data_IF_649142175118
#
_entry.id   IF_649142175118
#
_cell.length_a   1.000
_cell.length_b   1.000
_cell.length_c   1.000
_cell.angle_alpha   90.00
_cell.angle_beta   90.00
_cell.angle_gamma   90.00
#
_symmetry.space_group_name_H-M   'P 1'
#
loop_
_entity.id
_entity.type
_entity.pdbx_description
1 polymer ?
#
# COMPACT_ATOMS: atom_id res chain seq x y z
N UNK A 1 16.82 6.85 13.55
CA UNK A 1 17.55 5.84 13.47
C UNK A 1 17.10 4.74 13.99
N UNK A 2 16.94 3.28 13.45
CA UNK A 2 16.35 1.90 14.44
C UNK A 2 17.72 0.83 14.01
N UNK A 3 18.11 0.54 15.00
CA UNK A 3 19.21 -0.48 15.14
C UNK A 3 18.55 -1.61 16.15
N UNK A 4 19.19 -3.31 15.34
CA UNK A 4 18.65 -4.07 15.74
C UNK A 4 20.25 -5.29 16.03
N UNK A 5 20.59 -5.59 17.08
CA UNK A 5 22.04 -6.47 17.30
C UNK A 5 21.17 -7.84 17.53
N UNK A 6 21.58 -8.99 17.82
CA UNK A 6 21.85 -10.29 18.21
C UNK A 6 20.49 -10.60 18.93
N UNK A 7 19.09 -9.89 18.36
CA UNK A 7 17.94 -9.94 19.01
C UNK A 7 17.33 -11.41 18.63
N UNK A 8 17.17 -11.85 20.35
CA UNK A 8 16.75 -12.97 20.36
C UNK A 8 15.63 -13.04 21.21
N UNK A 9 14.24 -13.63 21.07
CA UNK A 9 13.26 -13.87 21.91
C UNK A 9 13.14 -15.79 22.28
N UNK A 10 13.39 -16.46 23.16
CA UNK A 10 12.71 -17.23 23.64
C UNK A 10 11.34 -17.76 24.89
N UNK A 11 10.22 -18.14 24.02
CA UNK A 11 9.04 -18.69 24.53
C UNK A 11 8.98 -20.23 24.34
N UNK A 12 8.37 -20.47 25.82
CA UNK A 12 8.46 -21.61 26.79
C UNK A 12 9.97 -22.74 25.80
N UNK A 13 10.88 -22.26 26.38
CA UNK A 13 12.30 -22.58 25.27
C UNK A 13 12.43 -22.95 24.10
N UNK A 14 11.64 -22.55 23.07
CA UNK A 14 11.80 -22.10 22.04
C UNK A 14 12.08 -20.39 21.32
N UNK A 15 13.49 -20.67 20.88
CA UNK A 15 13.70 -19.77 20.19
C UNK A 15 12.53 -19.15 18.49
N UNK A 16 11.70 -18.02 19.14
CA UNK A 16 10.77 -17.52 18.16
C UNK A 16 11.52 -16.30 17.32
N UNK A 17 12.40 -15.92 18.09
CA UNK A 17 12.96 -14.85 17.09
C UNK A 17 14.30 -14.89 17.10
N UNK A 18 15.26 -14.59 15.96
CA UNK A 18 16.92 -14.57 16.30
C UNK A 18 16.66 -14.10 14.92
N UNK A 19 16.97 -12.23 15.04
CA UNK A 19 17.64 -11.58 13.93
C UNK A 19 19.08 -10.94 14.13
N UNK A 20 19.90 -11.64 13.28
CA UNK A 20 21.52 -11.11 13.87
C UNK A 20 21.62 -9.31 13.82
N UNK A 21 21.29 -9.19 12.76
CA UNK A 21 20.89 -6.90 12.75
C UNK A 21 20.06 -6.91 11.80
N UNK A 22 19.55 -5.63 11.65
CA UNK A 22 18.05 -4.83 11.06
C UNK A 22 19.23 -3.71 11.59
N UNK A 23 19.11 -2.63 10.32
CA UNK A 23 19.16 -0.97 10.51
C UNK A 23 18.26 -0.38 9.92
N UNK A 24 17.53 0.43 10.15
CA UNK A 24 16.73 1.28 9.36
C UNK A 24 17.62 2.85 9.60
N UNK A 25 17.64 3.84 8.44
CA UNK A 25 18.27 4.73 8.46
C UNK A 25 17.15 6.26 8.79
N UNK A 26 17.60 7.30 9.13
CA UNK A 26 17.10 8.32 9.21
C UNK A 26 16.54 8.93 7.86
N UNK A 27 15.41 9.05 7.06
CA UNK A 27 15.14 9.33 5.93
C UNK A 27 14.61 7.66 4.86
N UNK A 28 14.86 7.22 6.05
CA UNK A 28 14.42 5.72 5.08
C UNK A 28 13.02 4.67 5.30
N UNK A 29 11.87 4.73 4.42
CA UNK A 29 11.06 3.77 4.89
C UNK A 29 11.60 2.21 4.67
N UNK A 30 11.13 1.63 5.94
CA UNK A 30 11.66 -0.23 5.67
C UNK A 30 10.59 -1.18 5.97
N UNK A 31 10.25 -1.65 5.05
CA UNK A 31 9.45 -3.37 5.45
C UNK A 31 9.86 -4.20 6.04
N UNK A 32 9.46 -5.05 7.04
CA UNK A 32 9.49 -6.21 7.42
C UNK A 32 8.18 -7.53 7.12
N UNK A 33 8.58 -7.44 6.35
CA UNK A 33 7.00 -8.94 5.77
C UNK A 33 7.36 -10.59 6.21
N UNK A 34 6.48 -10.71 6.91
CA UNK A 34 6.55 -11.96 7.29
C UNK A 34 4.76 -12.91 6.99
N UNK A 35 4.57 -14.00 6.77
CA UNK A 35 3.45 -14.67 6.57
C UNK A 35 2.83 -14.63 7.90
N UNK A 36 1.28 -15.58 8.51
CA UNK A 36 1.11 -15.55 9.61
C UNK A 36 1.79 -16.44 10.11
N UNK A 37 2.52 -16.35 11.13
CA UNK A 37 3.57 -17.79 11.97
C UNK A 37 4.94 -17.36 11.79
N UNK A 38 5.04 -16.37 11.14
CA UNK A 38 6.90 -15.87 11.13
C UNK A 38 7.13 -15.77 12.52
N UNK A 39 6.37 -15.68 13.19
CA UNK A 39 6.81 -14.40 14.17
C UNK A 39 6.84 -13.08 14.37
N UNK A 40 6.66 -12.08 13.02
CA UNK A 40 6.52 -10.59 13.05
C UNK A 40 5.89 -9.76 14.18
N UNK A 41 4.12 -10.66 14.51
CA UNK A 41 3.49 -9.88 15.33
C UNK A 41 4.42 -9.91 17.16
N UNK A 42 5.88 -10.62 17.41
CA UNK A 42 6.77 -10.88 18.67
C UNK A 42 7.73 -10.06 17.89
N UNK A 43 8.16 -9.62 17.23
CA UNK A 43 9.31 -8.77 16.74
C UNK A 43 8.71 -7.24 16.64
N UNK A 44 6.85 -6.95 16.51
CA UNK A 44 6.83 -6.07 16.96
C UNK A 44 6.43 -5.36 18.29
N UNK A 45 6.32 -6.58 19.13
CA UNK A 45 6.22 -6.47 20.44
C UNK A 45 7.56 -6.36 21.09
N UNK A 46 8.95 -6.82 20.60
CA UNK A 46 9.96 -6.25 20.79
C UNK A 46 10.33 -4.75 20.38
N UNK A 47 10.11 -4.38 19.23
CA UNK A 47 10.79 -3.09 18.97
C UNK A 47 9.53 -1.66 19.48
N UNK A 48 8.24 -2.12 19.89
CA UNK A 48 7.58 -1.39 20.47
C UNK A 48 7.73 -1.10 21.72
N UNK A 49 8.47 -2.11 22.39
CA UNK A 49 8.76 -1.94 24.13
C UNK A 49 7.96 -2.65 24.95
N UNK A 50 7.07 -3.31 24.04
CA UNK A 50 5.83 -4.08 24.91
C UNK A 50 6.46 -5.62 25.56
N UNK A 51 7.63 -6.08 25.10
CA UNK A 51 8.09 -7.21 25.19
C UNK A 51 9.72 -6.65 25.68
N UNK A 52 10.18 -7.49 26.30
CA UNK A 52 11.42 -7.61 26.53
C UNK A 52 12.00 -8.72 25.61
N UNK A 53 13.83 -8.50 24.99
CA UNK A 53 14.26 -9.24 24.30
C UNK A 53 14.84 -10.69 25.42
N UNK A 54 15.04 -11.64 25.56
CA UNK A 54 15.62 -12.39 26.15
C UNK A 54 17.36 -12.46 25.55
N UNK A 55 17.80 -12.11 24.68
CA UNK A 55 19.28 -11.78 24.50
C UNK A 55 18.99 -10.29 23.07
N UNK A 56 20.08 -9.93 23.30
CA UNK A 56 20.58 -9.22 21.84
C UNK A 56 20.05 -7.49 22.54
N UNK A 57 19.86 -6.65 21.20
CA UNK A 57 19.54 -5.27 21.75
C UNK A 57 18.54 -4.61 20.84
N UNK A 58 18.09 -3.87 21.35
CA UNK A 58 17.27 -3.14 20.06
C UNK A 58 17.18 -1.49 20.48
N UNK A 59 17.54 -0.36 19.99
CA UNK A 59 17.70 1.01 20.09
C UNK A 59 16.62 1.68 18.79
N UNK A 60 16.19 2.46 19.42
CA UNK A 60 15.06 3.18 18.52
C UNK A 60 15.49 5.13 18.90
N UNK A 61 15.72 5.75 17.64
CA UNK A 61 16.29 7.07 18.25
C UNK A 61 17.04 7.01 19.55
N UNK A 62 17.75 6.55 19.44
CA UNK A 62 19.46 6.06 20.75
C UNK A 62 18.47 5.30 22.64
N UNK A 63 17.37 5.31 22.17
CA UNK A 63 16.11 4.39 23.53
C UNK A 63 16.29 3.63 23.20
N UNK A 64 16.31 2.38 24.43
CA UNK A 64 15.81 0.92 24.51
C UNK A 64 14.20 1.08 24.78
N UNK A 65 13.39 0.43 24.09
CA UNK A 65 12.10 0.83 23.79
C UNK A 65 11.49 0.43 25.16
N UNK A 66 11.98 -0.59 25.88
CA UNK A 66 11.58 -1.35 27.38
C UNK A 66 12.11 -0.57 28.43
N UNK A 67 13.24 0.36 28.36
CA UNK A 67 13.83 0.30 29.33
C UNK A 67 13.84 1.92 29.68
N UNK A 68 13.68 2.08 28.22
CA UNK A 68 13.63 4.01 28.47
C UNK A 68 12.48 4.43 28.20
N UNK A 69 11.18 4.00 28.47
CA UNK A 69 9.92 4.41 28.04
C UNK A 69 9.24 5.74 27.99
N UNK A 70 9.95 6.26 28.72
CA UNK A 70 9.09 7.84 28.64
C UNK A 70 9.89 8.85 27.36
N UNK A 71 11.01 8.62 27.20
CA UNK A 71 12.17 9.16 26.51
C UNK A 71 11.51 8.60 25.00
N UNK A 72 11.49 7.19 24.87
CA UNK A 72 11.01 6.40 23.53
C UNK A 72 9.54 6.65 23.29
N UNK A 73 8.73 7.05 23.93
CA UNK A 73 7.35 7.27 24.27
C UNK A 73 7.30 9.04 23.45
N UNK A 74 8.54 9.82 23.55
CA UNK A 74 8.12 11.29 22.84
C UNK A 74 8.72 11.01 21.60
N UNK A 75 9.90 10.07 21.05
CA UNK A 75 10.44 10.22 20.11
C UNK A 75 9.65 9.19 19.10
N UNK A 76 9.09 8.60 19.56
CA UNK A 76 8.23 7.47 18.59
C UNK A 76 6.88 7.23 18.52
N UNK A 77 6.24 7.02 17.44
CA UNK A 77 4.71 7.22 16.90
C UNK A 77 4.63 5.62 16.87
N UNK A 78 3.73 4.96 17.26
CA UNK A 78 3.59 3.71 17.13
C UNK A 78 1.87 3.22 16.94
N UNK A 79 2.05 3.13 15.51
CA UNK A 79 0.29 2.39 15.19
C UNK A 79 0.59 0.38 15.72
N UNK A 80 -0.74 0.41 16.10
CA UNK A 80 -0.89 -1.06 16.43
C UNK A 80 -2.11 -1.68 15.23
N UNK A 81 -1.49 -2.72 14.70
CA UNK A 81 -2.51 -3.53 14.28
C UNK A 81 -4.16 -3.37 14.67
N UNK A 82 -4.49 -3.23 15.85
CA UNK A 82 -5.42 -3.08 16.39
C UNK A 82 -5.62 -1.31 16.79
N UNK A 83 -6.43 -0.58 16.52
CA UNK A 83 -6.96 0.73 16.15
C UNK A 83 -6.55 1.63 18.08
N UNK A 84 -7.14 0.80 18.92
CA UNK A 84 -6.75 1.01 20.37
C UNK A 84 -7.66 2.27 20.30
N UNK A 85 -9.01 2.67 20.24
CA UNK A 85 -9.02 4.13 20.62
C UNK A 85 -10.83 3.85 21.23
N UNK A 86 -10.95 5.03 21.85
CA UNK A 86 -11.82 5.36 22.93
C UNK A 86 -12.92 5.28 22.04
N UNK A 87 -14.28 3.86 21.18
CA UNK A 87 -15.47 3.97 20.44
C UNK A 87 -16.08 4.88 20.85
N UNK A 88 -17.03 5.22 21.80
CA UNK A 88 -17.71 5.92 22.47
C UNK A 88 -17.36 7.83 22.41
N UNK A 89 -15.77 8.15 21.81
CA UNK A 89 -15.74 9.18 21.98
C UNK A 89 -15.63 9.90 20.24
N UNK A 90 -15.23 11.15 20.20
CA UNK A 90 -14.77 11.35 18.79
C UNK A 90 -13.65 11.34 18.89
N UNK A 91 -13.72 11.50 17.32
CA UNK A 91 -11.97 12.22 16.71
C UNK A 91 -11.45 12.89 17.67
N UNK A 92 -12.20 13.79 17.65
CA UNK A 92 -11.21 15.11 18.59
C UNK A 92 -11.18 14.92 19.68
N UNK A 93 -12.13 14.51 20.52
CA UNK A 93 -12.03 13.83 21.94
C UNK A 93 -10.93 12.68 22.02
N UNK A 94 -11.23 11.96 21.07
CA UNK A 94 -9.49 11.20 21.40
C UNK A 94 -8.18 11.53 20.81
N UNK A 95 -8.29 12.62 19.82
CA UNK A 95 -6.83 13.56 19.86
C UNK A 95 -6.24 13.79 20.79
N UNK A 96 -8.20 14.84 21.61
CA UNK A 96 -7.30 15.87 22.45
C UNK A 96 -6.99 15.02 24.02
N UNK A 97 -7.49 14.09 24.12
CA UNK A 97 -6.83 13.17 25.14
C UNK A 97 -5.25 12.75 25.37
N UNK A 98 -4.65 12.59 24.03
CA UNK A 98 -3.49 12.09 24.02
C UNK A 98 -2.53 13.25 23.70
N UNK A 99 -3.05 14.32 23.10
CA UNK A 99 -2.48 15.49 22.96
C UNK A 99 -2.18 16.49 24.50
N UNK A 100 -2.96 15.77 25.46
CA UNK A 100 -2.99 16.31 26.82
C UNK A 100 -1.82 15.85 27.32
N UNK A 101 -1.79 14.39 27.17
CA UNK A 101 -0.58 13.69 27.98
C UNK A 101 0.41 13.98 27.28
N UNK A 102 0.88 14.24 25.87
CA UNK A 102 2.14 15.12 25.21
C UNK A 102 2.24 16.65 25.40
N UNK A 103 1.57 17.21 26.32
CA UNK A 103 1.70 18.62 26.44
C UNK A 103 1.56 19.92 25.33
N UNK A 104 0.90 19.23 24.33
CA UNK A 104 1.18 19.43 22.87
C UNK A 104 -0.20 21.15 23.20
N UNK A 105 0.61 22.16 22.65
CA UNK A 105 -0.87 22.91 21.92
C UNK A 105 -2.50 22.62 21.38
N UNK A 106 -3.32 23.55 22.20
CA UNK A 106 -5.02 23.01 21.24
C UNK A 106 -4.45 23.09 20.01
N UNK A 107 -4.21 23.53 19.49
CA UNK A 107 -4.52 23.74 17.74
C UNK A 107 -4.03 22.29 16.60
N UNK A 108 -2.70 21.97 17.66
CA UNK A 108 -2.81 20.51 17.02
C UNK A 108 -3.57 19.52 17.20
N UNK A 109 -4.67 19.06 17.88
CA UNK A 109 -6.09 18.56 17.19
C UNK A 109 -6.37 18.74 16.19
N UNK A 110 -6.28 20.02 15.81
CA UNK A 110 -7.33 20.31 14.23
C UNK A 110 -5.88 19.84 13.32
N UNK A 111 -4.72 20.09 13.51
CA UNK A 111 -3.79 19.58 12.42
C UNK A 111 -4.00 18.28 11.91
N UNK A 112 -3.99 17.43 12.93
CA UNK A 112 -3.97 16.51 12.50
C UNK A 112 -5.50 15.53 12.35
N UNK A 113 -6.77 16.39 12.64
CA UNK A 113 -7.88 16.11 12.09
C UNK A 113 -7.98 16.46 10.60
N UNK A 114 -7.21 17.51 10.26
CA UNK A 114 -7.32 18.17 8.97
C UNK A 114 -5.71 16.57 8.04
N UNK A 115 -4.76 16.84 8.39
CA UNK A 115 -3.99 15.74 7.70
C UNK A 115 -4.39 14.21 7.98
N UNK A 116 -5.40 13.96 9.10
CA UNK A 116 -5.78 12.54 8.29
C UNK A 116 -7.19 12.71 7.70
N UNK A 117 -7.15 13.42 7.38
CA UNK A 117 -8.45 13.84 6.46
C UNK A 117 -10.10 13.41 7.28
N UNK A 118 -10.17 14.08 8.62
CA UNK A 118 -11.41 13.38 9.52
C UNK A 118 -11.92 14.70 9.67
N UNK A 119 -11.76 16.18 9.35
CA UNK A 119 -12.06 17.43 9.83
C UNK A 119 -13.87 17.28 10.06
N UNK A 120 -14.60 17.07 8.87
CA UNK A 120 -15.92 16.82 8.63
C UNK A 120 -16.40 15.43 9.77
N UNK A 121 -15.51 14.59 9.99
CA UNK A 121 -15.59 13.72 11.11
C UNK A 121 -15.53 13.89 12.57
N UNK A 122 -14.54 15.31 13.03
CA UNK A 122 -14.13 15.36 14.02
C UNK A 122 -14.96 15.09 15.27
N UNK A 123 -16.34 15.67 15.28
CA UNK A 123 -17.57 15.20 16.06
C UNK A 123 -18.09 14.12 16.28
N UNK A 124 -18.03 13.25 15.15
CA UNK A 124 -18.72 12.07 15.09
C UNK A 124 -18.29 11.26 16.12
N UNK A 125 -19.04 10.25 16.55
CA UNK A 125 -18.49 9.33 17.33
C UNK A 125 -17.57 8.32 16.44
N UNK A 126 -16.59 7.62 17.29
CA UNK A 126 -15.77 7.20 16.31
C UNK A 126 -16.51 5.24 16.01
N UNK A 127 -17.46 4.89 16.88
CA UNK A 127 -18.21 3.39 16.61
C UNK A 127 -19.06 4.08 15.62
N UNK A 128 -19.34 5.06 14.94
CA UNK A 128 -20.25 5.60 13.99
C UNK A 128 -19.60 6.18 12.80
N UNK A 129 -18.06 5.46 12.84
CA UNK A 129 -17.31 5.36 11.64
C UNK A 129 -16.47 4.58 10.58
N UNK A 130 -16.75 4.42 9.39
CA UNK A 130 -16.61 3.42 8.61
C UNK A 130 -14.92 2.72 9.34
N UNK A 131 -14.21 1.76 8.83
CA UNK A 131 -13.32 1.22 9.45
C UNK A 131 -11.61 1.81 8.51
N UNK A 132 -12.13 1.77 8.25
CA UNK A 132 -11.14 3.12 7.19
C UNK A 132 -11.08 4.75 7.66
N UNK A 133 -11.73 5.23 8.42
CA UNK A 133 -11.88 5.91 8.56
C UNK A 133 -11.41 5.61 10.33
N UNK A 134 -11.72 4.89 11.21
CA UNK A 134 -11.05 4.53 12.18
C UNK A 134 -9.52 4.64 11.99
N UNK A 135 -9.25 3.40 10.95
CA UNK A 135 -7.70 3.42 10.95
C UNK A 135 -7.05 4.73 10.87
N UNK A 136 -7.01 5.54 10.14
CA UNK A 136 -7.05 7.08 9.96
C UNK A 136 -6.70 7.95 11.24
N UNK A 137 -7.76 7.69 12.00
CA UNK A 137 -7.22 8.22 13.46
C UNK A 137 -6.66 7.47 14.07
N UNK A 138 -6.93 6.38 14.01
CA UNK A 138 -5.20 5.58 14.63
C UNK A 138 -3.88 5.79 14.24
N UNK A 139 -3.79 6.19 12.79
CA UNK A 139 -2.88 7.06 12.40
C UNK A 139 -2.15 8.34 13.12
N UNK A 140 -3.37 9.36 13.00
CA UNK A 140 -3.50 10.43 13.18
C UNK A 140 -2.40 10.49 14.85
N UNK A 141 -3.39 9.24 15.62
CA UNK A 141 -2.81 9.83 16.97
C UNK A 141 -1.31 9.18 17.14
N UNK A 142 -0.97 8.30 16.16
CA UNK A 142 0.73 7.85 16.31
C UNK A 142 1.46 9.22 15.52
N UNK A 143 0.98 10.06 14.86
CA UNK A 143 1.42 11.27 14.44
C UNK A 143 1.45 12.63 15.52
N UNK A 144 0.70 12.41 16.14
CA UNK A 144 0.39 13.49 16.43
C UNK A 144 1.40 14.59 17.98
N UNK A 145 2.01 14.06 18.21
CA UNK A 145 3.43 14.49 18.73
C UNK A 145 4.66 14.75 17.98
N UNK A 146 4.31 14.74 16.64
CA UNK A 146 5.52 15.37 15.42
C UNK A 146 6.95 13.56 15.29
N UNK A 147 6.64 12.56 15.86
CA UNK A 147 7.45 11.53 16.38
C UNK A 147 8.70 11.78 15.31
N UNK A 148 10.25 11.08 15.89
CA UNK A 148 11.25 11.10 14.39
C UNK A 148 11.10 9.66 14.00
N UNK A 149 10.51 8.99 14.46
CA UNK A 149 10.57 7.51 14.38
C UNK A 149 9.29 6.70 14.47
N UNK A 150 8.70 6.60 13.16
CA UNK A 150 7.14 5.21 13.03
C UNK A 150 7.71 4.14 13.09
N UNK A 151 6.84 3.46 14.02
CA UNK A 151 7.14 1.90 14.20
C UNK A 151 5.17 1.73 13.59
N UNK A 152 4.79 0.86 12.79
CA UNK A 152 3.79 0.78 11.83
C UNK A 152 3.45 -0.85 11.98
N UNK A 153 2.13 -1.21 12.48
CA UNK A 153 2.21 -2.65 12.26
C UNK A 153 0.27 -2.74 11.39
N UNK A 154 0.86 -3.38 10.74
CA UNK A 154 -0.13 -3.06 9.81
C UNK A 154 -0.92 -2.25 9.33
N UNK A 155 -0.39 -1.00 8.62
CA UNK A 155 -0.78 0.23 8.63
C UNK A 155 -2.00 0.63 7.44
N UNK A 156 -2.12 -0.30 6.45
CA UNK A 156 -2.98 -0.40 5.24
C UNK A 156 -4.39 -1.45 5.95
N UNK A 157 -4.75 -2.26 6.71
CA UNK A 157 -5.22 -2.68 6.95
C UNK A 157 -6.55 -2.67 7.71
N UNK A 158 -7.89 -2.80 6.60
CA UNK A 158 -8.98 -2.18 6.55
C UNK A 158 -9.30 -0.65 6.39
N UNK A 159 -7.94 -0.01 5.38
CA UNK A 159 -7.95 0.65 4.31
C UNK A 159 -8.81 0.69 3.10
N UNK A 160 -9.96 1.97 3.17
CA UNK A 160 -10.06 1.29 1.02
C UNK A 160 -8.90 2.78 0.87
N UNK A 161 -8.95 2.33 -0.65
CA UNK A 161 -8.09 3.07 -1.25
C UNK A 161 -7.20 4.55 -1.22
N UNK A 162 -8.66 5.16 -0.56
CA UNK A 162 -8.10 6.54 -0.73
C UNK A 162 -7.09 6.80 1.17
N UNK A 163 -7.51 5.59 1.50
CA UNK A 163 -6.76 5.84 3.18
C UNK A 163 -5.54 5.12 3.26
N UNK A 164 -5.32 4.18 2.05
CA UNK A 164 -4.20 3.60 1.53
C UNK A 164 -3.15 5.06 1.29
N UNK A 165 -3.54 5.33 0.33
CA UNK A 165 -3.37 6.57 -0.49
C UNK A 165 -2.74 7.89 0.67
N UNK A 166 -3.66 8.53 1.57
CA UNK A 166 -3.65 9.32 2.05
C UNK A 166 -2.07 8.87 3.34
N UNK A 167 -2.28 7.69 3.95
CA UNK A 167 -1.57 7.08 5.03
C UNK A 167 -0.33 7.16 4.32
N UNK A 168 0.09 6.43 3.10
CA UNK A 168 1.38 6.47 2.36
C UNK A 168 1.97 7.98 2.13
N UNK A 169 1.16 8.61 1.90
CA UNK A 169 1.77 9.79 1.61
C UNK A 169 2.01 10.87 2.70
N UNK A 170 1.37 10.57 3.60
CA UNK A 170 2.05 10.85 5.13
C UNK A 170 3.27 10.51 5.74
N UNK A 171 3.24 8.47 5.23
CA UNK A 171 4.59 8.03 5.71
C UNK A 171 5.42 8.99 4.90
N UNK A 172 5.48 8.53 3.46
CA UNK A 172 6.67 9.54 2.62
C UNK A 172 6.92 10.78 2.87
N UNK A 173 5.85 11.71 3.37
CA UNK A 173 6.28 13.48 4.03
C UNK A 173 6.94 13.22 5.24
N UNK A 174 6.82 12.19 6.17
CA UNK A 174 7.57 11.37 7.52
C UNK A 174 9.13 11.48 7.12
N UNK A 175 9.23 10.35 5.94
CA UNK A 175 10.76 10.38 5.39
C UNK A 175 11.01 11.90 4.86
N UNK A 176 10.61 11.87 3.92
CA UNK A 176 11.49 13.17 3.12
C UNK A 176 11.82 14.40 4.17
N UNK A 177 11.17 14.11 5.52
CA UNK A 177 11.28 15.27 6.48
C UNK A 177 12.60 14.78 7.95
N UNK A 178 13.33 13.82 7.26
CA UNK A 178 14.23 12.95 7.68
C UNK A 178 14.40 11.90 8.76
N UNK A 179 12.34 11.88 9.18
CA UNK A 179 12.13 10.47 9.57
C UNK A 179 12.49 9.46 9.38
N UNK A 180 12.19 8.37 10.76
CA UNK A 180 12.61 7.15 10.34
C UNK A 180 11.26 6.20 10.30
N UNK A 181 11.23 5.30 9.25
CA UNK A 181 9.49 4.50 9.14
C UNK A 181 10.35 3.00 8.97
N UNK A 182 9.42 1.93 10.27
CA UNK A 182 9.54 0.73 10.07
C UNK A 182 8.12 0.19 9.77
N UNK A 183 7.72 -0.42 9.16
CA UNK A 183 6.57 -0.99 8.61
C UNK A 183 6.22 -2.57 8.99
N UNK A 184 5.75 -3.10 9.54
CA UNK A 184 5.53 -4.90 9.87
C UNK A 184 4.12 -4.88 8.77
N UNK A 185 4.14 -6.16 8.13
CA UNK A 185 2.95 -6.43 7.61
C UNK A 185 3.20 -8.21 7.17
N UNK A 186 1.98 -8.78 6.82
CA UNK A 186 2.12 -9.72 6.24
C UNK A 186 2.48 -10.28 4.93
N UNK A 187 2.33 -9.20 4.02
CA UNK A 187 2.08 -9.42 2.92
C UNK A 187 3.17 -7.92 2.41
N UNK A 188 3.42 -7.59 1.32
CA UNK A 188 4.06 -6.88 0.50
C UNK A 188 3.53 -5.74 -0.52
N UNK A 189 2.26 -6.09 -0.71
CA UNK A 189 1.50 -5.85 -1.92
C UNK A 189 1.63 -4.24 -1.82
N UNK A 190 1.30 -3.49 -0.32
CA UNK A 190 1.61 -1.85 -0.51
C UNK A 190 2.95 -1.63 -0.13
N UNK A 191 3.75 -2.21 0.04
CA UNK A 191 5.40 -1.75 0.53
C UNK A 191 5.95 -1.94 -0.56
N UNK A 192 5.52 -2.22 -1.72
CA UNK A 192 6.77 -2.22 -2.71
C UNK A 192 6.62 -1.17 -3.67
N UNK A 193 5.59 -0.24 -3.38
CA UNK A 193 5.46 1.20 -3.79
C UNK A 193 5.92 2.29 -2.73
N UNK A 194 6.58 1.89 -1.72
CA UNK A 194 6.53 3.11 -0.30
C UNK A 194 8.02 2.54 -0.10
N UNK A 195 8.49 1.26 0.38
CA UNK A 195 9.70 0.95 1.44
C UNK A 195 10.45 0.89 -0.09
N UNK A 196 11.78 1.67 0.45
CA UNK A 196 13.38 1.73 0.30
C UNK A 196 13.64 0.62 -0.14
N UNK A 197 13.58 -0.65 1.45
CA UNK A 197 13.67 -1.80 1.41
C UNK A 197 12.94 -2.28 2.08
N UNK A 198 12.61 -3.99 1.40
CA UNK A 198 12.13 -5.17 2.51
C UNK A 198 12.78 -6.11 2.69
N UNK A 199 12.61 -6.49 3.97
CA UNK A 199 13.43 -7.89 4.58
C UNK A 199 12.01 -8.61 4.72
N UNK A 200 12.27 -9.84 4.44
CA UNK A 200 11.71 -11.31 4.48
C UNK A 200 11.73 -11.98 6.02
N UNK A 201 10.54 -12.09 6.73
CA UNK A 201 11.30 -12.76 7.67
C UNK A 201 10.17 -13.87 7.60
N UNK A 202 11.07 -15.29 7.94
CA UNK A 202 10.59 -16.30 8.45
C UNK A 202 10.68 -17.06 9.64
N UNK A 203 9.83 -17.75 10.48
CA UNK A 203 10.38 -18.26 11.35
C UNK A 203 11.19 -17.66 12.37
N UNK A 204 11.17 -16.33 12.84
CA UNK A 204 11.59 -14.99 13.09
C UNK A 204 12.97 -14.55 12.64
N UNK A 205 13.51 -15.18 11.68
CA UNK A 205 14.98 -14.86 10.97
C UNK A 205 14.38 -14.13 9.97
N UNK A 206 15.51 -13.09 9.73
CA UNK A 206 15.56 -12.74 8.16
C UNK A 206 16.45 -13.52 7.10
N UNK A 207 15.34 -13.75 6.21
CA UNK A 207 15.65 -14.80 5.25
C UNK A 207 16.04 -14.15 4.01
N UNK A 208 15.61 -13.08 3.83
CA UNK A 208 15.98 -12.52 2.39
C UNK A 208 15.85 -10.89 2.48
N UNK A 209 16.35 -9.41 1.65
CA UNK A 209 15.80 -8.73 1.79
C UNK A 209 15.85 -8.19 0.19
N UNK A 210 15.36 -6.81 -0.48
CA UNK A 210 15.66 -6.25 -1.78
C UNK A 210 15.31 -4.99 -1.19
N UNK A 211 15.78 -4.12 -2.59
CA UNK A 211 14.89 -2.41 -2.84
C UNK A 211 14.17 -2.81 -4.07
N UNK A 212 12.79 -2.46 -3.93
CA UNK A 212 11.71 -2.67 -4.50
C UNK A 212 12.08 -1.51 -5.77
N UNK A 213 12.40 -0.45 -6.09
CA UNK A 213 12.64 0.54 -7.04
C UNK A 213 14.21 -0.02 -7.93
N UNK A 214 14.92 -1.24 -7.56
CA UNK A 214 15.77 -1.95 -8.17
C UNK A 214 15.56 -3.22 -8.50
N UNK A 215 14.39 -3.73 -7.94
CA UNK A 215 13.61 -5.41 -8.54
C UNK A 215 12.73 -4.89 -9.67
N UNK A 216 12.16 -3.73 -10.01
CA UNK A 216 11.62 -3.25 -10.69
C UNK A 216 12.66 -2.96 -12.13
N UNK A 217 13.36 -2.64 -11.50
CA UNK A 217 14.76 -2.89 -12.78
C UNK A 217 15.51 -3.28 -12.80
N UNK A 218 15.64 -4.46 -12.42
CA UNK A 218 15.78 -6.27 -12.53
C UNK A 218 14.26 -7.22 -12.75
N UNK A 219 13.33 -6.49 -13.04
CA UNK A 219 11.90 -7.30 -13.48
C UNK A 219 12.34 -7.68 -15.18
N UNK A 220 12.49 -8.44 -15.70
CA UNK A 220 12.16 -8.60 -17.05
C UNK A 220 10.76 -7.78 -17.80
N UNK A 221 10.96 -6.28 -18.12
CA UNK A 221 9.64 -5.84 -18.75
C UNK A 221 8.62 -6.93 -19.11
N UNK A 222 7.53 -6.52 -18.16
CA UNK A 222 6.03 -7.60 -18.55
C UNK A 222 5.50 -7.59 -19.90
N UNK A 223 5.88 -8.35 -20.34
CA UNK A 223 5.63 -8.83 -22.03
C UNK A 223 4.54 -9.34 -22.29
N UNK A 224 3.57 -9.16 -23.25
CA UNK A 224 2.81 -9.99 -23.77
C UNK A 224 3.16 -10.71 -24.78
N UNK A 225 3.46 -12.57 -24.71
CA UNK A 225 3.84 -12.85 -25.70
C UNK A 225 2.61 -12.96 -26.85
N UNK A 226 2.50 -12.86 -28.28
CA UNK A 226 2.22 -13.08 -29.45
C UNK A 226 2.79 -13.68 -30.64
N UNK A 227 2.24 -14.30 -30.98
CA UNK A 227 2.49 -15.20 -32.36
C UNK A 227 2.55 -14.36 -33.55
N UNK A 228 3.72 -14.48 -34.53
CA UNK A 228 4.10 -14.26 -35.84
C UNK A 228 4.30 -15.43 -36.39
N UNK A 229 4.23 -15.50 -37.87
CA UNK A 229 4.20 -16.57 -38.68
C UNK A 229 5.08 -17.57 -37.76
N UNK A 230 6.15 -17.60 -37.72
CA UNK A 230 8.20 -17.93 -37.37
C UNK A 230 8.22 -17.51 -36.15
N UNK A 231 7.85 -16.61 -35.04
CA UNK A 231 8.76 -16.17 -34.34
C UNK A 231 7.34 -15.59 -33.13
N UNK A 232 7.60 -15.29 -32.13
CA UNK A 232 7.19 -14.71 -30.66
C UNK A 232 7.54 -13.44 -30.55
N UNK A 233 6.74 -12.12 -31.10
CA UNK A 233 6.56 -11.17 -30.24
C UNK A 233 6.64 -10.99 -28.65
N UNK A 234 7.67 -10.56 -28.45
CA UNK A 234 7.00 -9.61 -27.15
C UNK A 234 6.78 -8.11 -27.26
N UNK A 235 5.05 -7.93 -26.38
CA UNK A 235 4.60 -6.36 -26.85
C UNK A 235 4.18 -6.13 -25.57
N UNK A 236 4.59 -4.75 -25.60
CA UNK A 236 4.94 -4.17 -24.32
C UNK A 236 3.21 -4.02 -23.60
N UNK A 237 2.54 -3.63 -22.90
CA UNK A 237 1.39 -3.40 -22.39
C UNK A 237 0.97 -2.21 -22.70
N UNK A 238 1.87 -1.23 -22.16
CA UNK A 238 2.00 0.18 -23.09
C UNK A 238 1.90 0.57 -24.62
N UNK A 239 2.16 -0.73 -25.62
CA UNK A 239 1.85 -0.52 -26.85
C UNK A 239 0.57 -0.82 -27.11
N UNK A 240 0.04 -1.79 -26.11
CA UNK A 240 -1.39 -2.28 -26.91
C UNK A 240 -2.65 -1.41 -26.76
N UNK A 241 -3.19 -0.95 -27.75
CA UNK A 241 -4.01 0.21 -27.83
C UNK A 241 -5.77 -0.55 -27.10
N UNK A 242 -5.92 -1.57 -27.47
CA UNK A 242 -6.72 -2.86 -27.06
C UNK A 242 -6.85 -3.97 -27.46
N UNK A 243 -7.39 -5.30 -26.77
CA UNK A 243 -7.64 -6.15 -26.92
C UNK A 243 -8.88 -7.04 -27.58
N UNK A 244 -9.22 -7.84 -28.57
CA UNK A 244 -10.33 -8.07 -28.89
C UNK A 244 -10.04 -9.58 -29.06
N UNK A 245 -11.65 -10.22 -29.23
CA UNK A 245 -11.69 -11.35 -29.51
C UNK A 245 -12.51 -11.71 -30.35
N UNK A 246 -11.91 -12.59 -31.54
CA UNK A 246 -12.55 -12.75 -33.24
C UNK A 246 -12.53 -14.14 -33.47
N UNK A 247 -13.41 -15.37 -33.82
CA UNK A 247 -13.07 -16.15 -34.31
C UNK A 247 -12.55 -17.28 -33.30
N UNK A 248 -13.16 -17.30 -31.92
CA UNK A 248 -12.25 -18.19 -30.50
C UNK A 248 -11.20 -18.17 -30.45
N UNK A 249 -10.38 -16.66 -30.99
CA UNK A 249 -9.06 -16.36 -30.59
C UNK A 249 -8.88 -14.99 -30.45
N UNK A 250 -7.92 -14.21 -29.33
CA UNK A 250 -7.80 -13.37 -29.14
C UNK A 250 -6.59 -12.66 -29.79
N UNK A 251 -6.69 -11.20 -29.98
CA UNK A 251 -5.99 -10.71 -30.65
C UNK A 251 -5.43 -9.24 -29.72
N UNK A 252 -4.21 -9.03 -29.97
CA UNK A 252 -3.42 -7.60 -29.17
C UNK A 252 -3.23 -6.80 -30.73
N UNK A 253 -4.23 -5.23 -30.40
CA UNK A 253 -3.83 -4.57 -31.70
C UNK A 253 -3.27 -3.75 -30.98
N UNK A 254 -2.17 -2.99 -31.71
CA UNK A 254 -1.30 -2.09 -31.83
C UNK A 254 -0.86 -1.15 -32.51
N UNK A 255 -0.23 -0.12 -32.89
CA UNK A 255 -0.48 1.30 -34.01
C UNK A 255 0.57 0.02 -35.01
N UNK A 256 1.22 -0.60 -35.02
CA UNK A 256 1.74 -1.30 -36.18
C UNK A 256 1.10 -2.64 -36.64
N UNK A 257 -0.34 -2.58 -35.86
CA UNK A 257 -1.23 -3.85 -36.86
C UNK A 257 -1.85 -4.91 -35.37
N UNK A 258 -2.47 -5.79 -35.99
CA UNK A 258 -2.72 -6.83 -35.04
C UNK A 258 -2.08 -7.90 -34.81
N UNK A 259 -1.59 -8.31 -33.47
CA UNK A 259 -0.77 -9.71 -33.50
C UNK A 259 -1.84 -10.63 -32.59
N UNK A 260 -1.76 -12.26 -32.58
CA UNK A 260 -2.13 -13.25 -32.48
C UNK A 260 -1.90 -12.93 -30.83
N UNK A 261 -2.81 -13.48 -29.84
CA UNK A 261 -2.03 -14.25 -28.46
C UNK A 261 -2.11 -15.59 -28.42
N UNK A 262 -1.69 -16.01 -27.46
CA UNK A 262 -2.07 -17.55 -26.72
C UNK A 262 -3.23 -17.73 -25.78
N UNK A 263 -3.19 -16.40 -25.25
CA UNK A 263 -3.95 -15.73 -23.92
C UNK A 263 -5.44 -15.99 -24.30
N UNK A 264 -6.20 -16.23 -23.89
CA UNK A 264 -7.73 -15.65 -23.29
C UNK A 264 -8.05 -14.55 -22.82
N UNK A 265 -9.14 -14.19 -23.07
CA UNK A 265 -9.68 -12.97 -22.83
C UNK A 265 -9.38 -12.70 -20.84
N UNK A 266 -9.81 -13.45 -20.69
CA UNK A 266 -10.01 -13.30 -18.77
C UNK A 266 -8.68 -13.28 -18.60
N UNK A 267 -7.27 -14.62 -19.08
CA UNK A 267 -6.09 -13.98 -18.35
C UNK A 267 -5.54 -13.32 -18.88
N UNK A 268 -5.88 -12.56 -20.04
CA UNK A 268 -5.53 -10.72 -20.39
C UNK A 268 -6.19 -10.17 -19.67
N UNK A 269 -7.22 -9.86 -18.96
CA UNK A 269 -7.66 -8.93 -18.08
C UNK A 269 -7.27 -9.31 -16.37
N UNK A 270 -6.40 -10.64 -16.22
CA UNK A 270 -6.32 -10.83 -15.17
C UNK A 270 -4.35 -9.87 -14.98
N UNK A 271 -3.79 -10.48 -15.87
CA UNK A 271 -2.65 -9.98 -16.50
C UNK A 271 -2.39 -8.54 -16.30
N UNK A 272 -3.23 -7.89 -17.33
CA UNK A 272 -3.31 -6.57 -17.87
C UNK A 272 -3.83 -5.56 -16.33
N UNK A 273 -4.32 -5.91 -15.23
CA UNK A 273 -5.22 -5.33 -14.49
C UNK A 273 -4.49 -4.09 -13.77
N UNK A 274 -3.44 -4.40 -13.87
CA UNK A 274 -2.58 -2.63 -13.11
C UNK A 274 -2.09 -2.29 -14.16
N UNK A 275 -1.69 -2.79 -15.45
CA UNK A 275 -1.55 -2.13 -17.24
C UNK A 275 -2.93 -0.94 -17.12
N UNK A 276 -3.80 -0.24 -16.29
CA UNK A 276 -4.53 0.28 -16.92
C UNK A 276 -5.37 0.05 -17.63
N UNK A 277 -5.61 -1.30 -18.11
CA UNK A 277 -6.88 -1.93 -18.82
C UNK A 277 -7.82 -2.01 -18.60
N UNK A 278 -9.41 -1.82 -19.26
CA UNK A 278 -10.60 -2.04 -18.81
C UNK A 278 -11.04 -2.98 -19.58
N UNK A 279 -12.40 -3.35 -18.95
CA UNK A 279 -13.08 -4.57 -19.71
C UNK A 279 -14.53 -3.66 -20.34
N UNK A 280 -14.32 -3.77 -21.61
CA UNK A 280 -15.45 -2.61 -22.22
C UNK A 280 -16.49 -3.60 -22.73
N UNK A 281 -15.93 -4.83 -22.59
CA UNK A 281 -17.27 -5.49 -23.67
C UNK A 281 -16.60 -6.91 -23.12
N UNK A 282 -17.39 -8.05 -23.18
CA UNK A 282 -17.21 -9.40 -23.07
C UNK A 282 -16.30 -9.91 -24.28
N UNK A 283 -16.06 -9.20 -25.35
CA UNK A 283 -15.13 -9.15 -26.34
C UNK A 283 -13.45 -7.99 -27.13
N UNK A 284 -14.33 -7.19 -26.13
CA UNK A 284 -12.99 -6.20 -25.57
C UNK A 284 -12.47 -6.16 -24.22
N UNK A 285 -11.34 -5.98 -24.04
CA UNK A 285 -10.25 -5.07 -23.21
C UNK A 285 -9.62 -3.52 -23.54
N UNK A 286 -9.58 -2.70 -22.94
CA UNK A 286 -8.96 -1.56 -23.52
C UNK A 286 -8.48 -1.19 -22.71
N UNK A 287 -7.34 -0.30 -23.44
CA UNK A 287 -6.31 0.83 -22.34
C UNK A 287 -6.79 1.73 -22.30
N UNK A 288 -7.21 2.62 -21.14
CA UNK A 288 -7.50 3.40 -20.64
C UNK A 288 -6.29 4.80 -21.27
N UNK A 289 -5.03 4.60 -20.97
CA UNK A 289 -4.44 5.58 -21.43
C UNK A 289 -4.38 6.01 -22.99
N UNK A 290 -5.25 5.44 -23.64
CA UNK A 290 -5.48 5.51 -25.14
C UNK A 290 -7.15 6.01 -25.48
N UNK A 291 -7.93 5.89 -24.61
CA UNK A 291 -8.99 6.23 -24.67
C UNK A 291 -9.04 8.12 -25.08
N UNK A 292 -9.74 7.95 -25.97
CA UNK A 292 -9.87 9.90 -26.08
C UNK A 292 -11.00 10.35 -25.43
N UNK A 293 -11.99 9.73 -25.71
CA UNK A 293 -13.78 10.00 -25.15
C UNK A 293 -14.59 9.06 -25.11
N UNK A 294 -15.31 9.07 -24.64
CA UNK A 294 -16.46 8.46 -24.25
C UNK A 294 -17.72 8.89 -24.72
N UNK A 295 -18.55 7.94 -25.48
CA UNK A 295 -19.20 8.80 -26.73
C UNK A 295 -20.82 7.88 -26.25
N UNK A 296 -21.85 8.66 -26.17
CA UNK A 296 -23.08 8.42 -25.83
C UNK A 296 -23.91 7.94 -27.35
N UNK A 297 -24.40 6.88 -27.67
CA UNK A 297 -25.41 7.42 -28.39
C UNK A 297 -26.60 6.56 -28.27
N UNK A 298 -27.07 6.46 -27.20
CA UNK A 298 -28.44 6.26 -26.88
C UNK A 298 -28.72 6.37 -25.49
N UNK A 299 -29.27 6.22 -24.54
CA UNK A 299 -29.78 6.85 -22.84
C UNK A 299 -28.76 5.47 -22.48
N UNK A 300 -28.95 4.27 -23.37
CA UNK A 300 -28.49 2.98 -22.31
C UNK A 300 -26.62 2.21 -22.96
N UNK A 301 -26.58 2.95 -24.39
CA UNK A 301 -25.48 2.58 -25.19
C UNK A 301 -24.44 3.63 -25.12
N UNK A 302 -23.38 3.11 -25.21
CA UNK A 302 -22.03 3.76 -25.03
C UNK A 302 -21.23 3.39 -25.70
N UNK A 303 -19.81 4.08 -26.44
CA UNK A 303 -18.72 3.87 -26.98
C UNK A 303 -17.05 4.39 -26.29
N UNK A 304 -16.29 3.51 -26.81
CA UNK A 304 -14.60 4.02 -26.25
C UNK A 304 -14.66 4.86 -27.39
N UNK A 305 -13.70 6.25 -27.92
CA UNK A 305 -12.70 5.94 -29.00
C UNK A 305 -11.79 6.49 -28.40
N UNK A 306 -10.86 5.67 -29.12
CA UNK A 306 -9.86 5.91 -28.79
C UNK A 306 -8.83 6.86 -29.75
N UNK A 307 -7.39 7.19 -29.62
CA UNK A 307 -6.37 8.20 -29.97
C UNK A 307 -5.79 7.90 -31.12
N UNK A 308 -5.93 6.45 -32.25
CA UNK A 308 -5.70 5.77 -32.58
C UNK A 308 -5.96 6.91 -33.99
N UNK A 309 -4.99 6.86 -35.17
CA UNK A 309 -5.16 7.65 -36.62
C UNK A 309 -6.54 7.33 -36.61
N UNK A 310 -7.13 6.29 -37.04
CA UNK A 310 -8.69 5.81 -37.14
C UNK A 310 -9.88 6.33 -36.27
N UNK A 311 -9.27 6.55 -35.62
CA UNK A 311 -10.69 6.39 -34.01
C UNK A 311 -11.50 5.70 -33.72
N UNK A 312 -10.76 4.53 -33.89
CA UNK A 312 -11.22 3.17 -33.11
C UNK A 312 -12.73 3.35 -32.42
N UNK A 313 -13.57 3.01 -32.89
CA UNK A 313 -14.81 2.95 -31.53
C UNK A 313 -15.08 1.88 -30.90
N UNK A 314 -14.92 1.32 -29.87
CA UNK A 314 -14.69 0.15 -28.95
C UNK A 314 -16.28 0.22 -27.96
N UNK A 315 -17.18 -0.60 -28.45
CA UNK A 315 -18.47 -0.98 -27.65
C UNK A 315 -18.39 -0.90 -26.28
N UNK A 316 -19.20 -0.28 -25.32
CA UNK A 316 -18.94 -0.58 -24.27
C UNK A 316 -20.33 -0.92 -23.87
N UNK A 317 -20.03 -2.09 -22.73
CA UNK A 317 -21.50 -2.67 -22.00
C UNK A 317 -22.10 -1.95 -21.25
N UNK A 318 -23.48 -2.17 -20.90
CA UNK A 318 -24.34 -1.20 -20.05
C UNK A 318 -23.66 -1.82 -18.43
N UNK A 319 -23.04 -2.74 -17.67
CA UNK A 319 -22.57 -2.42 -16.49
C UNK A 319 -21.29 -2.16 -16.44
N UNK A 320 -20.35 -2.26 -17.88
CA UNK A 320 -18.81 -1.38 -17.65
C UNK A 320 -18.97 0.18 -17.89
N UNK A 321 -20.35 0.11 -18.60
CA UNK A 321 -20.44 1.89 -18.43
C UNK A 321 -20.69 2.60 -17.47
N UNK A 322 -21.44 2.12 -16.43
CA UNK A 322 -21.70 1.96 -14.72
C UNK A 322 -20.00 2.20 -14.11
N UNK A 323 -19.55 1.06 -14.44
CA UNK A 323 -18.29 0.75 -13.54
C UNK A 323 -17.53 2.55 -14.19
N UNK A 324 -17.17 1.94 -15.20
CA UNK A 324 -16.10 3.74 -16.12
C UNK A 324 -16.56 4.59 -15.24
N UNK A 325 -17.93 4.76 -15.21
CA UNK A 325 -18.43 6.50 -14.54
C UNK A 325 -17.40 6.24 -12.94
N UNK A 326 -17.87 5.05 -12.03
CA UNK A 326 -17.48 5.40 -11.02
C UNK A 326 -15.99 5.74 -10.92
N UNK A 327 -15.34 4.93 -11.70
CA UNK A 327 -13.77 4.84 -12.09
C UNK A 327 -13.07 6.20 -12.18
N UNK A 328 -13.79 6.97 -13.07
CA UNK A 328 -13.61 8.27 -14.20
C UNK A 328 -13.91 9.26 -13.17
N UNK A 329 -15.21 9.08 -12.35
CA UNK A 329 -15.88 10.37 -11.36
C UNK A 329 -16.53 11.24 -12.38
N UNK A 330 -17.57 11.25 -13.12
CA UNK A 330 -18.33 12.01 -14.26
C UNK A 330 -19.91 11.15 -14.65
#
# INVERSE_FOLDING_TARGET
MIEIHDLQKVIAGQTVVDIDSLTVNPGEITGLVGPVGSSIEVVFELVSGQERPTAGKVRIAEFDPYLDRDDFSHQVGVLFAEDNLYTRQSPRANLDFYRRLYRLPPQRTEEVLLEVGLADHADTKVDQLSSSLVRRLAFGRAILHRPTVLLLDEPFARCDAMCVSLIGDLIRQHAHGGGTTLILAHDDDHLNQLSDIIYKLDQGRVIDSYRPAEADQQSLPFMIPAKLEHTVALVDPADILYVYAQDDRTYLQTEEGSLRTQFTMGELEQRLSLSGFFRAHRGYLVNLQHVKEVIPYTRDSFSLRLKDADGTKIPLSKSAAKELRDILGY
#
